data_IF_708778417825
#
_entry.id   IF_708778417825
#
_cell.length_a   1.000
_cell.length_b   1.000
_cell.length_c   1.000
_cell.angle_alpha   90.00
_cell.angle_beta   90.00
_cell.angle_gamma   90.00
#
_symmetry.space_group_name_H-M   'P 1'
#
loop_
_entity.id
_entity.type
_entity.pdbx_description
1 polymer ?
#
# COMPACT_ATOMS: atom_id res chain seq x y z
N UNK A 1 16.73 4.47 -13.56
CA UNK A 1 16.95 5.73 -12.93
C UNK A 1 17.98 5.93 -12.66
N UNK A 2 19.25 7.24 -13.41
CA UNK A 2 19.90 7.19 -12.53
C UNK A 2 19.68 8.57 -11.57
N UNK A 3 19.93 8.22 -9.92
CA UNK A 3 20.05 9.28 -9.50
C UNK A 3 18.64 9.49 -8.47
N UNK A 4 17.91 7.99 -8.62
CA UNK A 4 16.62 8.01 -8.03
C UNK A 4 17.27 6.51 -6.86
N UNK A 5 15.46 7.18 -5.73
CA UNK A 5 16.15 5.70 -4.60
C UNK A 5 15.37 4.23 -5.58
N UNK A 6 15.56 3.64 -5.19
CA UNK A 6 14.78 1.91 -5.26
C UNK A 6 13.24 2.15 -4.51
N UNK A 7 13.39 2.70 -3.72
CA UNK A 7 11.91 3.26 -3.03
C UNK A 7 11.59 4.15 -3.14
N UNK A 8 10.30 4.96 -3.75
CA UNK A 8 9.40 6.48 -3.51
C UNK A 8 9.23 6.29 -2.16
N UNK A 9 9.26 7.35 -0.93
CA UNK A 9 9.07 7.99 -0.15
C UNK A 9 7.63 7.33 0.55
N UNK A 10 6.54 6.71 -0.45
CA UNK A 10 5.52 6.53 0.30
C UNK A 10 5.41 4.67 0.25
N UNK A 11 6.68 4.48 -0.42
CA UNK A 11 6.92 2.66 -0.04
C UNK A 11 7.06 2.18 1.50
N UNK A 12 6.98 2.73 2.27
CA UNK A 12 7.12 2.88 3.41
C UNK A 12 5.85 2.91 4.65
N UNK A 13 5.16 3.54 4.18
CA UNK A 13 3.22 4.21 4.62
C UNK A 13 3.08 2.91 4.87
N UNK A 14 2.44 3.46 5.99
CA UNK A 14 2.11 2.22 6.76
C UNK A 14 0.16 2.52 6.91
N UNK A 15 -0.15 1.65 6.71
CA UNK A 15 -2.02 1.85 7.07
C UNK A 15 -2.45 2.16 8.25
N UNK A 16 -3.31 3.06 8.71
CA UNK A 16 -3.49 3.28 9.58
C UNK A 16 -5.09 3.23 9.90
N UNK A 17 -6.40 3.56 10.98
CA UNK A 17 -7.10 3.61 11.27
C UNK A 17 -7.30 5.18 11.95
N UNK A 18 -7.98 6.16 11.46
CA UNK A 18 -8.20 7.42 12.40
C UNK A 18 -8.97 7.82 12.12
N UNK A 19 -9.86 8.07 13.82
CA UNK A 19 -11.56 8.73 13.17
C UNK A 19 -12.68 8.13 12.04
N UNK A 20 -12.63 6.91 11.87
CA UNK A 20 -13.14 6.61 10.63
C UNK A 20 -12.48 6.69 9.49
N UNK A 21 -11.10 7.20 9.43
CA UNK A 21 -10.39 7.10 8.10
C UNK A 21 -9.46 6.28 8.13
N UNK A 22 -9.64 6.12 6.70
CA UNK A 22 -8.03 4.76 6.30
C UNK A 22 -7.04 5.66 5.41
N UNK A 23 -5.84 5.91 6.12
CA UNK A 23 -4.80 6.62 6.11
C UNK A 23 -3.49 5.90 5.77
N UNK A 24 -2.73 5.88 4.71
CA UNK A 24 -1.17 5.78 4.66
C UNK A 24 -0.33 6.91 5.00
N UNK A 25 0.65 6.10 6.25
CA UNK A 25 1.35 7.57 6.92
C UNK A 25 2.69 7.00 6.62
N UNK A 26 3.67 7.69 6.55
CA UNK A 26 5.04 7.07 6.50
C UNK A 26 5.26 7.34 8.17
N UNK A 27 6.44 6.55 8.23
CA UNK A 27 6.70 6.64 9.73
C UNK A 27 7.48 7.65 9.89
N UNK A 28 8.60 8.44 9.03
CA UNK A 28 8.72 9.71 9.34
C UNK A 28 8.47 10.88 7.92
N UNK A 29 8.69 11.93 8.24
CA UNK A 29 8.07 13.03 7.48
C UNK A 29 6.99 13.63 7.90
N UNK A 30 5.87 14.54 7.44
CA UNK A 30 5.36 15.22 6.75
C UNK A 30 4.65 15.68 8.69
N UNK A 31 5.08 16.04 9.50
CA UNK A 31 5.02 16.41 10.97
C UNK A 31 4.48 17.51 10.86
N UNK A 32 4.45 19.05 9.97
CA UNK A 32 3.36 19.34 9.73
C UNK A 32 1.96 19.03 10.05
N UNK A 33 1.44 18.01 9.30
CA UNK A 33 -0.18 17.75 8.75
C UNK A 33 -0.34 17.12 10.17
N UNK A 34 -1.29 17.97 10.83
CA UNK A 34 -1.86 17.65 11.90
C UNK A 34 -2.59 16.06 12.05
N UNK A 35 -3.49 15.86 10.59
CA UNK A 35 -4.07 14.14 10.53
C UNK A 35 -3.03 13.65 10.68
N UNK A 36 -1.93 13.69 9.82
CA UNK A 36 -1.04 12.64 10.36
C UNK A 36 -0.02 12.55 11.22
N UNK A 37 0.15 13.59 12.30
CA UNK A 37 0.80 13.43 13.89
C UNK A 37 -0.60 13.11 14.68
N UNK A 38 -1.94 13.56 15.06
CA UNK A 38 -2.75 12.93 15.29
C UNK A 38 -2.96 11.51 15.02
N UNK A 39 -3.18 10.92 13.50
CA UNK A 39 -2.82 9.40 13.37
C UNK A 39 -2.13 8.72 14.02
N UNK A 40 -0.66 9.12 14.26
CA UNK A 40 0.23 8.44 14.60
C UNK A 40 0.13 7.94 16.42
N UNK A 41 0.14 9.18 16.91
CA UNK A 41 -0.55 9.26 18.11
C UNK A 41 -1.43 8.15 18.66
N UNK A 42 -2.77 8.24 18.28
CA UNK A 42 -4.08 8.20 18.39
C UNK A 42 -4.83 7.24 17.38
N UNK A 43 -4.40 7.33 16.22
CA UNK A 43 -5.00 6.17 15.17
C UNK A 43 -4.29 4.53 15.74
N UNK A 44 -5.23 3.71 14.88
CA UNK A 44 -4.76 2.17 15.16
C UNK A 44 -3.76 1.92 14.31
N UNK A 45 -2.86 1.24 14.29
CA UNK A 45 -1.80 1.07 13.18
C UNK A 45 -2.46 -0.46 12.56
N UNK A 46 -2.01 -0.40 11.46
CA UNK A 46 -2.54 -2.68 10.82
C UNK A 46 -0.88 -2.98 10.69
N UNK A 47 -0.23 -2.32 11.23
CA UNK A 47 1.67 -2.70 10.72
C UNK A 47 1.47 -3.34 9.44
N UNK A 48 0.48 -2.69 8.27
CA UNK A 48 1.06 -3.40 6.74
C UNK A 48 1.72 -2.21 6.61
N UNK A 49 2.51 -2.25 5.70
CA UNK A 49 3.41 -1.28 5.10
C UNK A 49 3.05 -1.77 3.57
N UNK A 50 2.99 -0.54 2.51
CA UNK A 50 3.11 -0.91 1.23
C UNK A 50 3.87 -1.67 0.25
N UNK A 51 5.24 -1.54 0.63
CA UNK A 51 6.36 -2.74 0.80
C UNK A 51 5.94 -3.89 0.90
N UNK A 52 5.18 -4.73 2.11
CA UNK A 52 4.81 -6.19 2.44
C UNK A 52 3.60 -6.22 1.86
N UNK A 53 2.90 -5.21 1.28
CA UNK A 53 1.49 -6.13 0.79
C UNK A 53 2.00 -6.17 -0.76
N UNK A 54 2.59 -5.48 -1.44
CA UNK A 54 3.29 -5.52 -2.49
C UNK A 54 4.03 -6.61 -2.88
N UNK A 55 4.81 -7.43 -1.99
CA UNK A 55 5.55 -8.04 -1.92
C UNK A 55 4.61 -9.19 -1.87
N UNK A 56 3.33 -9.33 -0.61
CA UNK A 56 2.57 -10.44 -0.67
C UNK A 56 1.82 -10.57 -1.94
N UNK A 57 1.57 -9.57 -2.96
CA UNK A 57 1.40 -9.62 -4.12
C UNK A 57 2.12 -10.52 -4.98
N UNK A 58 3.24 -10.25 -5.14
CA UNK A 58 4.27 -10.89 -6.09
C UNK A 58 4.51 -12.34 -5.33
N UNK A 59 4.75 -12.64 -4.32
CA UNK A 59 4.81 -14.24 -3.39
C UNK A 59 3.07 -14.75 -4.07
N UNK A 60 2.30 -14.33 -4.16
CA UNK A 60 0.51 -14.97 -4.96
C UNK A 60 0.57 -15.15 -6.10
N UNK A 61 1.52 -14.48 -6.56
CA UNK A 61 1.21 -14.53 -8.02
C UNK A 61 2.84 -15.37 -8.83
N UNK A 62 3.66 -15.40 -7.89
CA UNK A 62 5.17 -16.42 -8.16
C UNK A 62 4.03 -18.14 -7.76
N UNK A 63 3.29 -18.30 -6.38
CA UNK A 63 2.73 -19.10 -6.39
C UNK A 63 1.47 -19.74 -7.10
N UNK A 64 1.09 -19.03 -7.66
CA UNK A 64 0.07 -19.23 -8.38
C UNK A 64 0.53 -19.65 -9.81
N UNK A 65 1.22 -19.01 -10.16
CA UNK A 65 2.26 -19.93 -11.57
C UNK A 65 2.69 -21.05 -11.44
N UNK A 66 3.12 -21.32 -10.39
CA UNK A 66 4.02 -22.69 -10.02
C UNK A 66 2.91 -23.46 -9.93
N UNK A 67 1.38 -23.15 -9.42
CA UNK A 67 0.79 -24.19 -8.84
C UNK A 67 -0.20 -24.39 -10.48
N UNK A 68 -0.48 -23.52 -11.59
CA UNK A 68 -0.86 -23.37 -12.66
C UNK A 68 0.11 -24.23 -13.82
N UNK A 69 1.47 -24.56 -13.56
CA UNK A 69 2.34 -24.87 -14.07
C UNK A 69 2.96 -23.86 -15.53
N UNK A 70 2.37 -22.54 -14.65
CA UNK A 70 3.10 -21.38 -15.97
C UNK A 70 4.33 -21.01 -15.48
N UNK A 71 5.53 -21.81 -16.45
CA UNK A 71 6.58 -20.76 -16.65
C UNK A 71 6.74 -19.44 -17.48
N UNK A 72 7.43 -18.46 -16.85
CA UNK A 72 7.78 -16.70 -17.76
C UNK A 72 8.11 -15.89 -16.68
N UNK A 73 8.44 -15.01 -17.23
CA UNK A 73 8.68 -13.56 -16.47
C UNK A 73 7.28 -12.74 -16.15
N UNK A 74 7.54 -12.21 -15.16
CA UNK A 74 6.29 -11.45 -14.55
C UNK A 74 6.95 -10.36 -14.25
N UNK A 75 6.50 -8.62 -14.31
CA UNK A 75 6.88 -7.56 -13.66
C UNK A 75 5.76 -6.73 -12.98
N UNK A 76 5.53 -6.45 -11.78
CA UNK A 76 4.78 -5.58 -10.95
C UNK A 76 5.47 -4.18 -10.62
N UNK A 77 4.59 -3.11 -11.16
CA UNK A 77 5.69 -1.77 -10.93
C UNK A 77 4.48 -0.85 -10.15
N UNK A 78 4.90 -0.77 -9.40
CA UNK A 78 3.91 1.21 -8.68
C UNK A 78 4.53 2.02 -8.94
N UNK A 79 3.93 2.59 -9.49
CA UNK A 79 4.44 3.91 -9.89
C UNK A 79 4.07 5.01 -8.19
N UNK A 80 2.62 5.77 -8.57
CA UNK A 80 2.02 6.42 -7.62
C UNK A 80 0.51 5.37 -7.54
N UNK A 81 0.68 4.96 -6.01
CA UNK A 81 -0.08 4.38 -5.33
C UNK A 81 -1.55 5.86 -5.75
N UNK A 82 -2.74 5.38 -6.24
CA UNK A 82 -3.89 6.37 -6.15
C UNK A 82 -5.25 5.66 -5.31
N UNK A 83 -5.10 3.99 -5.30
CA UNK A 83 -6.07 3.69 -4.93
C UNK A 83 -5.49 2.48 -3.53
N UNK A 84 -6.59 2.00 -2.42
CA UNK A 84 -5.80 0.95 -1.62
C UNK A 84 -5.15 -0.39 -2.52
N UNK A 85 -5.73 -1.08 -4.05
CA UNK A 85 -6.06 -1.71 -4.68
C UNK A 85 -4.08 -1.93 -5.53
N UNK A 86 -4.10 -0.81 -5.59
CA UNK A 86 -2.82 -0.34 -6.12
C UNK A 86 -1.65 -0.77 -5.24
N UNK A 87 -1.64 -1.41 -4.27
CA UNK A 87 -0.91 -1.18 -3.12
C UNK A 87 -1.10 -2.87 -2.47
N UNK A 88 -2.18 -3.26 -3.03
CA UNK A 88 -2.63 -5.11 -2.93
C UNK A 88 -3.63 -4.75 -1.23
N UNK A 89 -4.38 -3.17 -1.50
CA UNK A 89 -4.84 -3.45 -0.08
C UNK A 89 -6.75 -3.22 -0.83
N UNK A 90 -6.94 -4.20 0.28
CA UNK A 90 -8.67 -4.58 -0.10
C UNK A 90 -9.86 -4.10 1.28
N UNK A 91 -10.87 -3.36 1.23
CA UNK A 91 -11.64 -3.09 1.89
C UNK A 91 -12.89 -4.16 1.59
N UNK A 92 -13.25 -4.20 2.79
CA UNK A 92 -14.51 -5.09 2.80
C UNK A 92 -15.61 -4.41 2.40
N UNK A 93 -16.88 -4.77 1.76
CA UNK A 93 -18.52 -3.57 1.49
C UNK A 93 -18.72 -3.26 2.50
N UNK A 94 -19.03 -3.94 3.76
CA UNK A 94 -19.59 -3.42 4.84
C UNK A 94 -18.76 -2.03 5.16
N UNK A 95 -17.54 -1.93 5.38
CA UNK A 95 -16.43 -0.33 5.63
C UNK A 95 -16.58 0.63 4.48
N UNK A 96 -16.40 0.10 3.22
CA UNK A 96 -16.75 0.90 2.12
C UNK A 96 -17.83 1.66 2.42
N UNK A 97 -18.93 1.06 2.74
CA UNK A 97 -20.44 1.67 3.12
C UNK A 97 -20.20 2.83 4.01
N UNK A 98 -19.94 1.86 4.93
CA UNK A 98 -19.41 3.23 6.52
C UNK A 98 -18.61 4.75 6.03
N UNK A 99 -17.87 4.49 5.57
CA UNK A 99 -16.63 5.36 4.77
C UNK A 99 -18.17 6.55 4.26
N UNK A 100 -18.23 5.72 3.29
CA UNK A 100 -19.21 6.93 2.43
C UNK A 100 -20.29 7.44 3.02
N UNK A 101 -21.11 6.76 3.92
CA UNK A 101 -22.49 6.60 4.76
C UNK A 101 -21.94 8.28 6.00
N UNK A 102 -20.82 8.50 6.37
CA UNK A 102 -20.08 8.78 7.63
C UNK A 102 -19.03 10.12 6.75
N UNK A 103 -18.69 10.18 5.47
CA UNK A 103 -18.10 11.11 4.76
C UNK A 103 -17.03 11.09 5.12
N UNK A 104 -16.51 10.08 4.93
CA UNK A 104 -14.84 9.84 5.78
C UNK A 104 -14.34 9.53 4.49
N UNK A 105 -12.74 9.39 4.96
CA UNK A 105 -11.73 8.91 3.51
C UNK A 105 -10.77 8.04 3.63
N UNK A 106 -10.64 7.48 2.57
CA UNK A 106 -9.31 6.55 2.08
C UNK A 106 -8.53 7.31 1.73
N UNK A 107 -7.65 7.26 1.96
CA UNK A 107 -6.25 8.27 1.66
C UNK A 107 -4.88 7.24 2.24
N UNK A 108 -5.04 6.26 1.03
CA UNK A 108 -3.91 5.27 0.53
C UNK A 108 -3.19 5.81 -0.47
N UNK A 109 -2.94 6.80 -0.84
CA UNK A 109 -2.05 7.23 -2.10
C UNK A 109 -0.50 7.57 -1.62
N UNK A 110 0.27 7.58 -2.32
CA UNK A 110 1.58 8.35 -2.58
C UNK A 110 2.57 7.90 -3.73
N UNK A 111 3.50 8.37 -3.93
CA UNK A 111 4.81 8.13 -4.90
C UNK A 111 5.04 7.60 -4.20
N UNK A 112 5.39 5.76 -4.78
CA UNK A 112 5.52 4.81 -4.01
C UNK A 112 6.73 3.76 -4.98
N UNK A 113 6.90 3.75 -6.01
CA UNK A 113 7.78 3.91 -7.13
C UNK A 113 8.51 2.00 -6.64
N UNK A 114 8.12 1.47 -6.58
CA UNK A 114 8.50 -0.09 -6.55
C UNK A 114 8.31 -0.73 -7.61
N UNK A 115 9.20 -1.80 -8.12
CA UNK A 115 8.90 -2.69 -8.85
C UNK A 115 9.41 -3.90 -8.60
N UNK A 116 8.59 -5.23 -8.58
CA UNK A 116 9.28 -6.08 -8.40
C UNK A 116 9.24 -7.07 -9.76
N UNK A 117 10.27 -7.45 -10.06
CA UNK A 117 10.49 -8.91 -11.38
C UNK A 117 11.27 -10.12 -10.99
N UNK A 118 10.36 -11.14 -11.40
CA UNK A 118 10.19 -12.27 -10.88
C UNK A 118 10.11 -13.12 -12.50
N UNK A 119 11.12 -14.50 -12.31
CA UNK A 119 10.93 -15.54 -12.98
C UNK A 119 10.53 -16.46 -12.20
N UNK A 120 9.70 -17.52 -12.94
CA UNK A 120 9.32 -19.00 -12.86
C UNK A 120 9.76 -19.81 -14.10
N UNK A 121 11.07 -20.69 -13.43
CA UNK A 121 10.94 -21.47 -14.45
C UNK A 121 10.84 -22.85 -14.97
#
# INVERSE_FOLDING_TARGET
>A
DKDVKLLGPAALNIVYVYDGNILGIPEKGLEKEKLVVETREKGVSTSIRYLDAVACLAASKIENMVKEGRTGEEFIRVKIAKHPSDVNIRLKPAVERYITSRNKRVMVKGPTFLGIKFVVG
#
